data_IF_391262324357
#
_entry.id   IF_391262324357
#
_cell.length_a   1.000
_cell.length_b   1.000
_cell.length_c   1.000
_cell.angle_alpha   90.00
_cell.angle_beta   90.00
_cell.angle_gamma   90.00
#
_symmetry.space_group_name_H-M   'P 1'
#
loop_
_entity.id
_entity.type
_entity.pdbx_description
1 polymer ?
#
# COMPACT_ATOMS: atom_id res chain seq x y z
N UNK A 1 -20.23 -19.69 -16.70
CA UNK A 1 -20.30 -20.35 -15.77
C UNK A 1 -20.40 -19.62 -14.88
N UNK A 2 -21.11 -19.06 -14.34
CA UNK A 2 -21.55 -18.00 -13.44
C UNK A 2 -22.07 -18.57 -12.24
N UNK A 3 -20.85 -18.71 -10.90
CA UNK A 3 -21.22 -18.70 -9.73
C UNK A 3 -22.52 -18.19 -9.23
N UNK A 4 -23.60 -19.34 -8.87
CA UNK A 4 -24.79 -17.98 -8.22
C UNK A 4 -24.39 -18.59 -7.15
N UNK A 5 -24.06 -17.20 -6.06
CA UNK A 5 -23.65 -16.99 -4.83
C UNK A 5 -25.10 -17.32 -4.40
N UNK A 6 -25.01 -18.91 -3.29
CA UNK A 6 -25.66 -19.33 -2.68
C UNK A 6 -26.37 -18.36 -1.35
N UNK A 7 -27.05 -17.81 -1.29
CA UNK A 7 -28.13 -16.87 -0.54
C UNK A 7 -28.08 -17.50 0.83
N UNK A 8 -27.96 -18.81 1.31
CA UNK A 8 -28.00 -19.48 2.29
C UNK A 8 -26.83 -19.02 2.89
N UNK A 9 -25.25 -19.07 2.47
CA UNK A 9 -23.97 -19.18 2.56
C UNK A 9 -24.04 -17.71 3.24
N UNK A 10 -24.81 -16.13 2.80
CA UNK A 10 -24.49 -15.13 2.94
C UNK A 10 -25.31 -14.93 4.25
N UNK A 11 -26.53 -15.43 4.67
CA UNK A 11 -27.34 -14.94 5.81
C UNK A 11 -26.27 -15.56 7.67
N UNK A 12 -24.86 -16.01 7.28
CA UNK A 12 -24.03 -16.55 8.49
C UNK A 12 -23.21 -16.24 8.08
N UNK A 13 -22.34 -14.71 7.41
CA UNK A 13 -21.30 -14.23 7.28
C UNK A 13 -20.68 -14.50 8.64
N UNK A 14 -19.27 -14.74 7.95
CA UNK A 14 -17.88 -14.37 8.77
C UNK A 14 -17.38 -13.55 8.71
N UNK A 15 -16.03 -12.94 9.14
CA UNK A 15 -15.18 -12.40 8.86
C UNK A 15 -14.15 -12.40 7.77
N UNK A 16 -13.85 -14.12 7.79
CA UNK A 16 -13.10 -14.30 7.09
C UNK A 16 -13.92 -14.40 5.74
N UNK A 17 -15.01 -14.72 5.28
CA UNK A 17 -15.86 -14.75 4.41
C UNK A 17 -15.92 -12.77 3.67
N UNK A 18 -15.57 -12.14 4.62
CA UNK A 18 -15.72 -10.49 4.11
C UNK A 18 -14.52 -10.34 3.36
N UNK A 19 -13.45 -10.53 3.55
CA UNK A 19 -11.97 -10.69 2.93
C UNK A 19 -12.02 -11.16 1.38
N UNK A 20 -13.39 -12.43 0.80
CA UNK A 20 -13.47 -13.15 0.09
C UNK A 20 -13.87 -12.62 -0.87
N UNK A 21 -15.53 -11.88 -0.61
CA UNK A 21 -16.36 -10.53 -1.08
C UNK A 21 -15.57 -10.05 -2.05
N UNK A 22 -15.89 -10.39 -3.16
CA UNK A 22 -15.68 -9.58 -4.54
C UNK A 22 -16.92 -7.98 -3.95
N UNK A 23 -16.17 -6.89 -3.59
CA UNK A 23 -16.98 -5.84 -3.54
C UNK A 23 -17.58 -4.73 -4.21
N UNK A 24 -16.73 -5.24 -5.81
CA UNK A 24 -16.67 -4.48 -6.86
C UNK A 24 -17.70 -5.23 -7.72
N UNK A 25 -18.44 -6.63 -7.21
CA UNK A 25 -19.36 -6.88 -8.12
C UNK A 25 -21.01 -6.38 -7.39
N UNK A 26 -21.42 -6.09 -8.49
CA UNK A 26 -23.07 -5.27 -8.04
C UNK A 26 -23.77 -6.40 -7.42
N UNK A 27 -24.07 -7.30 -7.94
CA UNK A 27 -24.76 -8.55 -7.93
C UNK A 27 -24.78 -9.18 -7.17
N UNK A 28 -23.51 -9.35 -6.32
CA UNK A 28 -22.80 -9.47 -4.25
C UNK A 28 -23.53 -8.27 -3.52
N UNK A 29 -23.62 -6.79 -3.71
CA UNK A 29 -23.67 -6.37 -2.88
C UNK A 29 -25.26 -6.01 -3.78
N UNK A 30 -25.92 -5.98 -4.10
CA UNK A 30 -27.63 -6.47 -4.05
C UNK A 30 -27.87 -7.77 -3.83
N UNK A 31 -27.31 -8.44 -3.41
CA UNK A 31 -27.64 -10.09 -3.04
C UNK A 31 -27.55 -9.57 -1.35
N UNK A 32 -26.37 -8.92 -0.65
CA UNK A 32 -26.18 -8.53 0.55
C UNK A 32 -27.34 -7.31 1.15
N UNK A 33 -27.41 -6.42 0.33
CA UNK A 33 -28.62 -5.84 0.63
C UNK A 33 -30.06 -6.42 0.68
N UNK A 34 -30.36 -7.11 -0.21
CA UNK A 34 -32.00 -8.10 -0.07
C UNK A 34 -31.83 -8.88 1.42
N UNK A 35 -30.58 -9.43 1.86
CA UNK A 35 -30.29 -10.79 2.75
C UNK A 35 -30.76 -9.68 4.38
N UNK A 36 -30.17 -8.39 4.02
CA UNK A 36 -29.53 -7.24 5.09
C UNK A 36 -30.91 -8.23 6.49
N UNK A 37 -32.17 -7.68 6.23
CA UNK A 37 -33.06 -7.41 7.14
C UNK A 37 -33.49 -8.80 7.61
N UNK A 38 -33.34 -10.20 6.93
CA UNK A 38 -33.17 -11.50 7.74
C UNK A 38 -32.45 -11.89 8.57
N UNK A 39 -30.98 -11.28 8.03
CA UNK A 39 -29.83 -11.44 9.11
C UNK A 39 -29.46 -11.50 10.22
N UNK A 40 -29.07 -12.28 10.93
CA UNK A 40 -28.73 -12.17 12.79
C UNK A 40 -27.94 -10.69 12.42
N UNK A 41 -27.46 -10.28 13.71
CA UNK A 41 -26.53 -8.88 14.05
C UNK A 41 -25.00 -9.09 13.65
N UNK A 42 -24.72 -10.11 13.71
CA UNK A 42 -23.56 -9.83 12.80
C UNK A 42 -22.95 -9.92 11.95
N UNK A 43 -23.67 -10.51 10.94
CA UNK A 43 -24.12 -11.01 9.69
C UNK A 43 -24.24 -9.08 9.11
N UNK A 44 -25.82 -8.24 9.67
CA UNK A 44 -25.79 -7.55 9.59
C UNK A 44 -24.66 -6.05 9.56
N UNK A 45 -23.72 -6.31 10.80
CA UNK A 45 -22.46 -6.14 10.91
C UNK A 45 -21.82 -5.55 10.00
N UNK A 46 -21.85 -6.84 9.36
CA UNK A 46 -20.39 -7.26 7.99
C UNK A 46 -20.89 -6.52 7.10
N UNK A 47 -22.51 -6.46 6.34
CA UNK A 47 -22.62 -6.07 5.69
C UNK A 47 -22.60 -4.35 5.47
N UNK A 48 -22.66 -3.44 6.37
CA UNK A 48 -22.40 -2.29 7.04
C UNK A 48 -21.02 -2.37 6.81
N UNK A 49 -20.36 -2.86 7.00
CA UNK A 49 -18.79 -2.71 6.48
C UNK A 49 -18.26 -2.74 5.30
N UNK A 50 -19.10 -3.97 4.45
CA UNK A 50 -18.82 -4.62 3.42
C UNK A 50 -19.40 -2.94 2.07
N UNK A 51 -20.37 -2.34 2.72
CA UNK A 51 -20.77 -1.28 1.93
C UNK A 51 -20.24 -0.08 2.23
N UNK A 52 -19.95 0.18 3.36
CA UNK A 52 -18.73 1.16 4.50
C UNK A 52 -17.62 1.27 2.93
N UNK A 53 -17.16 0.10 2.88
CA UNK A 53 -15.62 -0.33 1.60
C UNK A 53 -16.11 -0.13 0.89
N UNK A 54 -17.00 -0.32 -0.26
CA UNK A 54 -17.35 -0.06 -1.10
C UNK A 54 -17.90 1.52 -1.87
N UNK A 55 -18.47 2.22 -0.78
CA UNK A 55 -18.77 3.69 -1.04
C UNK A 55 -19.00 4.06 -2.06
N UNK A 56 -19.76 3.39 -3.09
CA UNK A 56 -20.40 3.89 -4.25
C UNK A 56 -21.83 4.65 -3.85
N UNK A 57 -22.34 4.96 -4.86
CA UNK A 57 -23.47 6.07 -4.57
C UNK A 57 -24.90 4.77 -4.05
N UNK A 58 -25.16 3.63 -4.76
CA UNK A 58 -25.85 2.76 -3.97
C UNK A 58 -26.00 2.30 -2.08
N UNK A 59 -24.22 2.13 -2.14
CA UNK A 59 -23.94 1.58 -0.73
C UNK A 59 -23.96 2.75 0.09
N UNK A 60 -24.11 4.04 -0.37
CA UNK A 60 -24.40 5.48 0.64
C UNK A 60 -25.51 5.17 0.48
N UNK A 61 -26.29 5.29 -0.51
CA UNK A 61 -27.83 5.08 -0.68
C UNK A 61 -28.10 4.23 0.50
N UNK A 62 -28.00 2.69 0.57
CA UNK A 62 -28.65 1.81 1.13
C UNK A 62 -27.93 2.16 2.94
N UNK A 63 -27.04 2.63 3.61
CA UNK A 63 -26.57 2.82 4.43
C UNK A 63 -27.71 3.82 5.29
N UNK A 64 -27.93 4.91 4.75
CA UNK A 64 -29.25 5.81 4.79
C UNK A 64 -30.23 5.54 4.46
N UNK A 65 -30.76 4.31 4.41
CA UNK A 65 -31.85 4.06 4.52
C UNK A 65 -32.12 2.93 5.67
N UNK A 66 -30.93 2.47 6.14
CA UNK A 66 -30.75 1.62 7.04
C UNK A 66 -30.93 2.12 8.10
N UNK A 67 -30.41 3.58 8.54
CA UNK A 67 -30.45 4.84 9.46
C UNK A 67 -31.66 5.06 10.16
N UNK A 68 -32.38 5.04 8.96
CA UNK A 68 -34.04 5.90 8.58
C UNK A 68 -35.32 4.59 9.21
N UNK A 69 -35.15 3.13 9.02
CA UNK A 69 -35.36 1.99 9.53
C UNK A 69 -35.03 1.40 10.65
N UNK A 70 -33.74 1.55 11.14
CA UNK A 70 -33.01 0.66 12.22
C UNK A 70 -33.27 2.00 13.45
N UNK A 71 -34.51 2.43 13.35
CA UNK A 71 -34.44 3.57 14.47
C UNK A 71 -34.35 3.06 15.82
N UNK A 72 -35.01 1.82 16.32
CA UNK A 72 -34.84 1.08 17.51
C UNK A 72 -33.11 0.15 17.73
N UNK A 73 -32.66 -0.41 16.77
CA UNK A 73 -31.48 -0.80 16.74
C UNK A 73 -30.13 0.06 16.69
N UNK A 74 -29.90 0.80 18.14
CA UNK A 74 -28.87 1.71 18.50
C UNK A 74 -27.69 1.15 17.70
N UNK A 75 -27.03 0.24 17.60
CA UNK A 75 -26.06 -0.63 17.53
C UNK A 75 -25.92 -0.88 15.91
N UNK A 76 -27.07 -0.92 15.26
CA UNK A 76 -27.00 -0.66 13.83
C UNK A 76 -26.82 0.46 13.19
N UNK A 77 -27.51 1.14 13.47
CA UNK A 77 -27.54 2.58 13.44
C UNK A 77 -26.27 3.17 13.33
N UNK A 78 -26.25 3.01 14.33
CA UNK A 78 -24.56 4.04 15.20
C UNK A 78 -23.38 3.51 13.98
N UNK A 79 -23.72 2.11 13.87
CA UNK A 79 -22.29 1.47 12.46
C UNK A 79 -22.81 2.38 11.25
N UNK A 80 -23.96 2.32 10.90
CA UNK A 80 -24.43 2.84 9.37
C UNK A 80 -24.18 4.33 9.41
N UNK A 81 -24.04 5.08 10.53
CA UNK A 81 -23.59 6.35 10.52
C UNK A 81 -22.11 6.55 10.69
N UNK A 82 -21.25 5.92 11.63
CA UNK A 82 -20.05 5.37 11.75
C UNK A 82 -19.12 5.48 9.91
N UNK A 83 -19.81 4.22 9.64
CA UNK A 83 -19.23 4.48 8.05
C UNK A 83 -19.61 5.77 6.80
N UNK A 84 -20.44 5.91 7.20
CA UNK A 84 -21.25 7.13 6.21
C UNK A 84 -20.20 8.38 6.58
N UNK A 85 -20.06 8.75 8.36
CA UNK A 85 -18.89 9.29 8.78
C UNK A 85 -17.67 9.14 7.90
N UNK A 86 -17.12 8.00 7.77
CA UNK A 86 -15.72 7.53 7.42
C UNK A 86 -15.31 7.30 6.01
N UNK A 87 -17.01 7.47 5.22
CA UNK A 87 -16.91 7.88 3.72
C UNK A 87 -16.50 9.15 3.80
N UNK A 88 -17.53 10.21 4.14
CA UNK A 88 -17.14 11.75 4.09
C UNK A 88 -15.93 12.40 3.99
N UNK A 89 -15.52 11.96 5.04
CA UNK A 89 -13.86 12.32 5.33
C UNK A 89 -12.82 11.84 4.27
N UNK A 90 -12.92 10.33 3.67
CA UNK A 90 -12.57 10.15 2.89
C UNK A 90 -12.84 10.94 1.45
N UNK A 91 -13.80 11.51 1.17
CA UNK A 91 -14.33 12.31 0.54
C UNK A 91 -13.73 13.33 0.23
N UNK A 92 -13.66 14.20 1.48
CA UNK A 92 -13.33 15.63 1.90
C UNK A 92 -11.57 15.15 1.81
N UNK A 93 -10.97 14.13 2.17
CA UNK A 93 -9.57 14.80 1.84
C UNK A 93 -9.18 14.31 0.59
N UNK A 94 -9.62 13.42 -0.51
CA UNK A 94 -9.49 12.93 -2.30
C UNK A 94 -9.96 14.82 -2.42
N UNK A 95 -10.77 15.29 -1.85
CA UNK A 95 -10.77 16.87 -2.71
C UNK A 95 -10.32 17.73 -2.44
N UNK A 96 -9.38 17.30 -1.26
CA UNK A 96 -8.66 18.83 -0.87
C UNK A 96 -6.91 18.32 -1.67
N UNK A 97 -6.73 17.02 -1.80
CA UNK A 97 -5.75 15.90 -3.11
C UNK A 97 -6.23 16.81 -4.35
N UNK A 98 -7.03 16.55 -4.25
CA UNK A 98 -7.23 16.96 -5.99
C UNK A 98 -7.52 18.74 -6.25
N UNK A 99 -7.70 19.29 -5.43
CA UNK A 99 -7.74 20.45 -5.08
C UNK A 99 -5.80 20.71 -5.66
N UNK A 100 -5.31 20.61 -4.10
CA UNK A 100 -3.56 20.77 -4.70
C UNK A 100 -3.26 20.29 -5.83
N UNK A 101 -3.99 19.07 -6.46
CA UNK A 101 -2.74 18.58 -7.64
C UNK A 101 -3.31 19.49 -8.88
N UNK A 102 -4.75 20.55 -8.71
CA UNK A 102 -5.64 21.15 -9.68
C UNK A 102 -4.62 22.56 -9.45
N UNK A 103 -4.71 23.55 -8.34
CA UNK A 103 -3.47 24.11 -8.35
C UNK A 103 -2.06 24.11 -9.09
N UNK A 104 -1.30 22.84 -8.71
CA UNK A 104 -0.22 22.51 -8.95
C UNK A 104 -0.23 22.90 -10.91
N UNK A 105 -0.99 22.21 -11.12
CA UNK A 105 -1.09 21.36 -12.84
C UNK A 105 -1.40 22.86 -13.71
N UNK A 106 -2.55 23.90 -12.99
CA UNK A 106 -2.99 24.82 -13.92
C UNK A 106 -2.17 26.10 -13.23
N UNK A 107 -2.05 26.58 -11.99
CA UNK A 107 -1.76 27.73 -11.65
C UNK A 107 0.03 27.52 -11.82
N UNK A 108 0.68 26.84 -12.38
CA UNK A 108 2.12 27.02 -12.86
C UNK A 108 2.41 26.78 -14.20
N UNK A 109 3.39 28.20 -14.45
CA UNK A 109 3.69 28.80 -15.69
C UNK A 109 4.08 27.48 -16.83
N UNK A 110 5.25 26.94 -15.59
CA UNK A 110 6.07 25.84 -15.84
C UNK A 110 6.50 25.07 -15.02
N UNK A 111 5.66 23.57 -15.42
CA UNK A 111 5.94 22.34 -14.70
C UNK A 111 7.60 21.88 -14.67
N UNK A 112 8.06 21.30 -14.06
CA UNK A 112 9.67 21.21 -13.74
C UNK A 112 9.44 19.68 -13.53
N UNK A 113 10.34 18.86 -13.46
CA UNK A 113 10.27 17.20 -13.35
C UNK A 113 9.68 17.00 -12.26
N UNK A 114 10.26 17.45 -11.05
CA UNK A 114 9.29 17.39 -9.88
C UNK A 114 7.93 18.33 -9.66
N UNK A 115 8.08 18.91 -9.72
CA UNK A 115 6.34 18.61 -10.03
C UNK A 115 5.40 17.91 -10.53
N UNK A 116 6.20 17.23 -12.20
CA UNK A 116 5.46 15.73 -12.46
C UNK A 116 5.56 14.96 -11.82
N UNK A 117 6.41 14.39 -11.03
CA UNK A 117 6.73 13.02 -10.38
C UNK A 117 5.92 13.46 -9.29
N UNK A 118 5.77 14.64 -8.17
CA UNK A 118 4.95 14.67 -7.46
C UNK A 118 3.17 14.78 -8.05
N UNK A 119 3.12 15.08 -8.85
CA UNK A 119 1.41 14.51 -9.95
C UNK A 119 1.44 13.47 -10.12
N UNK A 120 2.24 12.35 -10.41
CA UNK A 120 2.07 11.32 -10.87
C UNK A 120 1.33 10.50 -9.33
N UNK A 121 3.07 10.53 -8.38
CA UNK A 121 2.10 9.99 -7.06
C UNK A 121 0.98 10.58 -6.81
N UNK A 122 0.37 11.90 -6.34
CA UNK A 122 -0.56 12.29 -5.80
C UNK A 122 -2.12 11.64 -6.75
N UNK A 123 -1.71 11.43 -8.34
CA UNK A 123 -2.77 10.82 -9.29
C UNK A 123 -2.63 9.24 -8.91
N UNK A 124 -1.51 9.11 -8.46
CA UNK A 124 -1.79 7.22 -8.38
C UNK A 124 -1.90 6.88 -7.08
N UNK A 125 -2.35 7.74 -5.43
CA UNK A 125 -2.57 7.90 -4.86
C UNK A 125 -4.70 7.76 -4.40
N UNK A 126 -4.67 8.64 -5.69
CA UNK A 126 -5.96 9.50 -5.87
C UNK A 126 -6.40 7.80 -6.44
N UNK A 127 -5.95 7.12 -7.46
CA UNK A 127 -6.30 6.00 -8.12
C UNK A 127 -6.60 4.83 -6.90
N UNK A 128 -5.80 4.76 -6.12
CA UNK A 128 -5.86 3.26 -5.11
C UNK A 128 -6.95 3.72 -4.29
N UNK A 129 -7.52 5.53 -3.73
CA UNK A 129 -8.53 5.60 -2.71
C UNK A 129 -9.29 6.23 -3.68
N UNK A 130 -9.26 6.38 -4.78
CA UNK A 130 -10.91 7.02 -5.55
C UNK A 130 -12.02 6.28 -5.77
N UNK A 131 -12.87 6.80 -6.33
CA UNK A 131 -14.10 6.69 -6.92
C UNK A 131 -14.17 6.96 -8.49
N UNK A 132 -15.78 6.79 -9.06
CA UNK A 132 -15.78 7.40 -10.42
C UNK A 132 -15.72 8.87 -10.41
N UNK A 133 -16.38 9.37 -9.22
CA UNK A 133 -16.18 11.02 -9.60
C UNK A 133 -15.27 11.36 -9.01
N UNK A 134 -14.42 11.01 -8.82
CA UNK A 134 -12.42 11.43 -8.60
C UNK A 134 -11.91 11.11 -10.02
N UNK A 135 -11.98 10.19 -10.93
CA UNK A 135 -11.58 9.77 -11.54
C UNK A 135 -12.28 10.97 -12.88
N UNK A 136 -13.39 11.15 -13.12
CA UNK A 136 -13.96 12.36 -13.60
C UNK A 136 -12.81 13.69 -13.62
N UNK A 137 -12.68 13.80 -12.19
CA UNK A 137 -12.25 15.29 -12.36
C UNK A 137 -10.83 14.96 -12.47
N UNK A 138 -9.68 13.90 -12.55
CA UNK A 138 -8.61 13.66 -12.99
C UNK A 138 -8.42 13.87 -14.15
N UNK A 139 -9.46 13.26 -15.14
CA UNK A 139 -9.34 12.75 -16.73
C UNK A 139 -9.48 14.57 -17.24
N UNK A 140 -9.87 15.47 -16.41
CA UNK A 140 -10.08 17.04 -16.90
C UNK A 140 -8.66 17.68 -16.70
N UNK A 141 -7.90 17.32 -15.59
CA UNK A 141 -6.63 18.23 -15.51
C UNK A 141 -5.55 17.87 -16.49
N UNK A 142 -5.35 16.22 -16.12
CA UNK A 142 -4.00 16.26 -17.14
C UNK A 142 -4.00 16.05 -18.76
N UNK A 143 -4.44 16.47 -19.23
CA UNK A 143 -4.93 16.65 -20.69
C UNK A 143 -3.69 16.50 -21.74
N UNK A 144 -2.60 17.31 -20.92
CA UNK A 144 -1.62 17.45 -21.92
C UNK A 144 -0.28 17.04 -21.64
N UNK A 145 0.05 15.97 -20.67
CA UNK A 145 1.14 15.71 -20.33
C UNK A 145 0.94 14.15 -20.36
N UNK A 146 1.67 13.78 -21.41
CA UNK A 146 1.71 12.12 -21.79
C UNK A 146 1.75 11.14 -20.06
N UNK A 147 2.69 11.42 -19.40
CA UNK A 147 2.83 10.24 -18.35
C UNK A 147 1.57 10.92 -17.57
N UNK A 148 1.29 11.96 -16.92
CA UNK A 148 -0.26 12.48 -16.08
C UNK A 148 -0.98 11.25 -17.08
N UNK A 149 -1.22 11.53 -18.19
CA UNK A 149 -2.56 10.91 -18.91
C UNK A 149 -2.14 9.07 -18.67
N UNK A 150 -1.22 8.69 -18.89
CA UNK A 150 -0.77 7.28 -18.98
C UNK A 150 -1.05 7.09 -17.11
N UNK A 151 -0.42 8.08 -16.33
CA UNK A 151 -1.13 7.34 -14.77
C UNK A 151 -2.58 8.07 -14.38
N UNK A 152 -3.28 8.48 -15.26
CA UNK A 152 -4.79 8.60 -14.56
C UNK A 152 -5.66 7.10 -15.32
N UNK A 153 -5.22 6.83 -16.14
CA UNK A 153 -5.22 5.37 -17.40
C UNK A 153 -5.04 4.36 -16.28
N UNK A 154 -4.19 4.24 -15.66
CA UNK A 154 -3.77 3.09 -14.53
C UNK A 154 -4.53 3.49 -13.47
N UNK A 155 -4.72 4.49 -12.93
CA UNK A 155 -5.82 4.90 -12.03
C UNK A 155 -7.30 4.71 -11.91
N UNK A 156 -7.56 5.20 -13.13
CA UNK A 156 -8.62 4.30 -13.81
C UNK A 156 -9.12 2.76 -13.86
N UNK A 157 -8.12 2.13 -13.88
CA UNK A 157 -7.88 0.76 -13.97
C UNK A 157 -8.27 0.47 -12.24
N UNK A 158 -7.16 1.21 -11.56
CA UNK A 158 -7.39 1.17 -10.41
C UNK A 158 -8.83 1.31 -9.89
N UNK A 159 -9.36 2.28 -10.09
CA UNK A 159 -10.36 2.66 -9.28
C UNK A 159 -11.84 1.41 -9.48
N UNK A 160 -11.81 1.20 -11.06
CA UNK A 160 -12.80 0.30 -11.82
C UNK A 160 -12.30 -1.17 -11.43
N UNK A 161 -11.43 -1.62 -11.37
CA UNK A 161 -11.13 -3.33 -11.57
C UNK A 161 -10.01 -3.56 -10.16
N UNK A 162 -10.00 -2.84 -9.32
CA UNK A 162 -9.10 -2.80 -8.10
C UNK A 162 -7.54 -3.43 -8.51
N UNK A 163 -6.71 -3.48 -7.02
CA UNK A 163 -5.13 -3.52 -6.91
C UNK A 163 -5.13 -4.72 -8.22
N UNK A 164 -5.85 -6.06 -8.00
CA UNK A 164 -5.13 -7.23 -8.97
C UNK A 164 -5.29 -6.91 -10.26
N UNK A 165 -6.02 -5.91 -10.80
CA UNK A 165 -5.97 -5.75 -12.20
C UNK A 165 -4.32 -5.11 -12.71
N UNK A 166 -3.68 -4.39 -11.65
CA UNK A 166 -2.93 -3.27 -11.38
C UNK A 166 -1.58 -4.34 -11.57
N UNK A 167 -1.86 -5.71 -10.51
CA UNK A 167 -0.73 -6.41 -10.27
C UNK A 167 -0.42 -6.87 -11.37
N UNK A 168 -1.97 -8.30 -12.37
CA UNK A 168 -1.59 -8.06 -13.43
C UNK A 168 -0.67 -7.74 -14.88
N UNK A 169 -1.74 -6.69 -14.75
CA UNK A 169 -0.88 -4.94 -16.05
C UNK A 169 0.75 -5.17 -15.27
N UNK A 170 1.56 -5.53 -14.42
CA UNK A 170 2.79 -5.34 -13.77
C UNK A 170 3.36 -6.51 -14.02
N UNK A 171 2.80 -7.50 -14.36
CA UNK A 171 3.12 -8.96 -14.20
C UNK A 171 3.09 -9.62 -16.04
N UNK A 172 2.30 -8.54 -16.53
CA UNK A 172 1.83 -8.56 -18.14
C UNK A 172 3.56 -8.45 -19.05
N UNK A 173 4.01 -9.50 -19.71
CA UNK A 173 5.44 -8.94 -20.85
C UNK A 173 4.77 -7.91 -21.97
N UNK A 174 3.14 -7.83 -22.17
CA UNK A 174 2.89 -7.12 -23.05
C UNK A 174 1.99 -6.22 -22.56
N UNK A 175 2.38 -5.75 -21.44
CA UNK A 175 1.73 -4.67 -20.74
C UNK A 175 1.86 -3.06 -21.57
N UNK A 176 0.38 -2.34 -22.16
CA UNK A 176 0.47 -1.18 -22.52
C UNK A 176 0.59 0.02 -21.68
N UNK A 177 1.05 -0.14 -20.61
CA UNK A 177 1.75 0.59 -19.57
C UNK A 177 2.74 0.49 -18.78
N UNK A 178 3.94 1.45 -18.89
CA UNK A 178 5.24 2.01 -18.46
C UNK A 178 5.28 0.90 -16.79
N UNK A 179 6.21 0.09 -16.88
CA UNK A 179 6.62 -0.34 -15.37
C UNK A 179 6.57 0.62 -14.28
N UNK A 180 7.16 1.79 -14.39
CA UNK A 180 7.39 2.84 -13.46
C UNK A 180 5.74 3.27 -13.29
N UNK A 181 5.39 3.53 -14.12
CA UNK A 181 3.65 3.84 -13.73
C UNK A 181 3.13 3.09 -13.02
N UNK A 182 3.16 1.56 -13.21
CA UNK A 182 2.18 0.46 -12.69
C UNK A 182 2.90 0.39 -11.21
N UNK A 183 4.53 0.82 -11.08
CA UNK A 183 5.00 0.33 -9.78
C UNK A 183 4.70 1.69 -8.86
N UNK A 184 4.20 3.15 -9.73
CA UNK A 184 3.75 3.84 -8.61
C UNK A 184 2.13 3.80 -8.07
N UNK A 185 1.83 3.37 -8.64
CA UNK A 185 0.35 2.67 -8.18
C UNK A 185 0.59 1.96 -7.23
N UNK A 186 1.01 0.74 -7.34
CA UNK A 186 1.47 0.16 -6.36
C UNK A 186 1.52 0.09 -5.13
N UNK A 187 2.55 0.74 -5.29
CA UNK A 187 3.28 1.44 -4.28
C UNK A 187 2.72 2.40 -3.42
N UNK A 188 1.75 3.34 -4.04
CA UNK A 188 1.02 3.96 -3.45
C UNK A 188 -0.16 3.27 -2.80
N UNK A 189 -0.51 2.12 -3.19
CA UNK A 189 -1.72 1.04 -2.71
C UNK A 189 -1.19 0.30 -1.21
N UNK A 190 -0.41 0.61 -0.93
CA UNK A 190 0.42 0.01 0.49
C UNK A 190 -0.02 0.45 1.33
N UNK A 191 -0.61 1.60 1.40
CA UNK A 191 -1.24 2.76 2.33
C UNK A 191 -2.98 2.89 2.55
N UNK A 192 -2.98 1.68 1.71
CA UNK A 192 -4.55 1.37 1.91
C UNK A 192 -5.05 0.22 2.48
N UNK A 193 -6.09 -0.25 2.68
CA UNK A 193 -6.68 -1.66 2.86
C UNK A 193 -6.22 -2.87 2.10
N UNK A 194 -5.39 -2.71 0.75
CA UNK A 194 -5.17 -3.21 -0.58
C UNK A 194 -3.60 -3.54 0.55
N UNK A 195 -2.99 -3.44 1.18
CA UNK A 195 -1.74 -4.04 1.92
C UNK A 195 -1.19 -5.12 1.42
N UNK A 196 -2.12 -6.19 2.47
CA UNK A 196 -1.66 -7.18 1.94
C UNK A 196 -1.38 -7.85 0.80
N UNK A 197 -2.05 -7.27 -0.06
CA UNK A 197 -1.95 -7.96 -1.61
C UNK A 197 -0.46 -7.37 -2.51
N UNK A 198 -0.47 -5.92 -1.53
CA UNK A 198 0.96 -5.50 -2.21
C UNK A 198 2.30 -5.97 -1.31
N UNK A 199 2.08 -6.86 -0.41
CA UNK A 199 3.19 -7.28 0.40
C UNK A 199 3.64 -8.16 -0.14
N UNK A 200 3.43 -8.79 -1.23
CA UNK A 200 4.13 -10.24 -2.19
C UNK A 200 5.19 -9.13 -2.66
N UNK A 201 4.70 -8.69 -3.87
CA UNK A 201 5.29 -7.74 -4.48
C UNK A 201 6.27 -7.18 -4.25
N UNK A 202 6.33 -6.54 -3.05
CA UNK A 202 7.38 -5.52 -2.44
C UNK A 202 8.50 -6.98 -2.18
N UNK A 203 8.16 -8.02 -1.70
CA UNK A 203 9.23 -9.14 -1.47
C UNK A 203 9.85 -9.96 -3.19
N UNK A 204 8.69 -9.85 -4.03
CA UNK A 204 8.95 -9.92 -5.09
C UNK A 204 10.66 -9.00 -5.86
N UNK A 205 10.00 -7.97 -5.28
CA UNK A 205 10.97 -7.01 -6.21
C UNK A 205 11.67 -6.64 -5.34
N UNK A 206 12.21 -7.30 -3.80
CA UNK A 206 13.56 -7.14 -3.35
C UNK A 206 14.55 -8.26 -4.23
N UNK A 207 14.13 -8.99 -5.04
CA UNK A 207 14.81 -9.44 -5.78
C UNK A 207 15.14 -9.37 -7.30
N UNK A 208 14.51 -8.08 -7.68
CA UNK A 208 14.54 -7.54 -8.70
C UNK A 208 16.15 -6.94 -8.74
N UNK A 209 16.74 -7.26 -9.83
CA UNK A 209 17.93 -6.59 -10.96
C UNK A 209 17.55 -4.95 -10.86
N UNK A 210 16.87 -4.59 -11.10
CA UNK A 210 16.45 -3.39 -12.02
C UNK A 210 16.36 -2.17 -10.37
N UNK A 211 16.68 -1.21 -11.09
CA UNK A 211 17.03 -0.29 -9.79
C UNK A 211 15.87 0.21 -9.02
N UNK A 212 14.39 0.93 -9.66
CA UNK A 212 13.61 1.29 -9.27
C UNK A 212 12.53 0.13 -8.48
N UNK A 213 12.11 -0.90 -8.72
CA UNK A 213 11.37 -2.15 -8.20
C UNK A 213 12.42 -2.40 -6.62
N UNK A 214 13.77 -2.72 -6.98
CA UNK A 214 14.85 -2.72 -5.79
C UNK A 214 14.61 -1.97 -4.98
N UNK A 215 14.57 -0.23 -5.29
CA UNK A 215 14.74 0.48 -4.14
C UNK A 215 13.73 0.82 -3.32
N UNK A 216 12.55 0.65 -4.44
CA UNK A 216 10.78 0.90 -3.64
C UNK A 216 10.66 -0.41 -2.55
N UNK A 217 11.28 -1.57 -2.87
CA UNK A 217 10.69 -2.35 -1.91
C UNK A 217 11.39 -2.56 -0.37
N UNK A 218 12.70 -1.78 -0.62
CA UNK A 218 14.12 -1.16 0.59
C UNK A 218 13.39 -0.56 1.36
N UNK A 219 12.99 0.50 0.67
CA UNK A 219 12.04 1.40 1.14
C UNK A 219 10.98 1.35 1.99
N UNK A 220 9.96 0.31 1.46
CA UNK A 220 8.82 -0.29 2.14
C UNK A 220 9.49 -1.33 2.81
N UNK A 221 10.15 -2.55 3.36
CA UNK A 221 11.08 -2.92 4.42
C UNK A 221 11.08 -2.08 5.20
N UNK A 222 11.91 -0.72 5.22
CA UNK A 222 12.48 0.18 6.08
C UNK A 222 11.20 0.33 6.87
N UNK A 223 9.62 0.29 6.88
CA UNK A 223 8.88 1.43 7.28
C UNK A 223 8.57 0.27 8.45
N UNK A 224 8.54 0.66 9.78
CA UNK A 224 8.03 0.25 11.20
C UNK A 224 7.32 -0.74 11.27
N UNK A 225 6.14 -0.73 10.56
CA UNK A 225 5.03 -1.90 10.63
C UNK A 225 4.94 -2.98 9.35
N UNK A 226 5.89 -2.61 8.51
CA UNK A 226 6.21 -3.27 7.60
C UNK A 226 6.05 -5.39 8.26
N UNK A 227 5.10 -5.86 8.15
CA UNK A 227 4.31 -7.37 8.72
C UNK A 227 5.88 -8.34 8.54
N UNK A 228 6.94 -8.58 9.52
CA UNK A 228 8.09 -8.89 9.81
C UNK A 228 7.85 -10.70 9.67
N UNK A 229 6.48 -10.92 9.90
CA UNK A 229 6.35 -12.26 10.10
C UNK A 229 6.34 -13.16 8.57
N UNK A 230 6.19 -11.81 7.33
CA UNK A 230 6.22 -12.45 6.09
C UNK A 230 8.05 -12.70 5.73
N UNK A 231 8.71 -12.08 6.31
CA UNK A 231 10.34 -12.01 6.40
C UNK A 231 10.76 -13.49 6.64
N UNK A 232 11.06 -14.32 5.06
CA UNK A 232 11.66 -15.40 5.31
C UNK A 232 13.58 -15.10 5.46
N UNK A 233 14.55 -16.27 5.09
CA UNK A 233 15.79 -16.13 5.67
C UNK A 233 16.56 -16.07 4.25
N UNK A 234 15.70 -16.11 3.11
CA UNK A 234 16.33 -15.86 1.69
C UNK A 234 16.08 -14.21 1.80
N UNK A 235 14.90 -13.33 2.01
CA UNK A 235 14.93 -11.92 1.67
C UNK A 235 15.97 -10.95 3.34
N UNK A 236 16.25 -12.62 3.95
CA UNK A 236 17.08 -11.60 4.92
C UNK A 236 19.00 -12.15 4.20
N UNK A 237 19.17 -12.76 3.73
CA UNK A 237 20.47 -13.21 2.80
C UNK A 237 20.40 -12.34 1.58
N UNK A 238 18.95 -11.96 1.14
CA UNK A 238 19.21 -10.97 -0.17
C UNK A 238 19.63 -9.58 0.55
N UNK A 239 18.90 -9.00 1.53
CA UNK A 239 19.52 -7.81 2.08
C UNK A 239 21.00 -7.47 2.45
N UNK A 240 21.62 -8.55 3.10
CA UNK A 240 23.49 -8.82 3.27
C UNK A 240 23.87 -8.94 1.87
N UNK A 241 23.32 -9.61 0.92
CA UNK A 241 23.68 -9.71 -0.31
C UNK A 241 23.93 -8.07 -0.90
N UNK A 242 23.06 -7.09 -0.43
CA UNK A 242 22.82 -6.20 -1.34
C UNK A 242 24.28 -4.95 -0.83
N UNK A 243 24.11 -5.37 0.62
CA UNK A 243 25.22 -4.44 1.61
C UNK A 243 26.31 -4.68 1.12
N UNK A 244 27.10 -6.17 0.64
CA UNK A 244 28.08 -6.80 0.39
C UNK A 244 28.63 -7.12 -0.82
N UNK A 245 27.83 -6.75 -1.79
CA UNK A 245 27.62 -6.63 -3.21
C UNK A 245 27.75 -5.03 -4.18
N UNK A 246 28.18 -4.80 -5.02
CA UNK A 246 28.20 -3.74 -6.01
C UNK A 246 26.87 -2.86 -6.17
N UNK A 247 26.07 -2.43 -5.48
CA UNK A 247 24.89 -1.85 -5.70
C UNK A 247 25.43 -0.20 -4.72
N UNK A 248 24.57 0.54 -5.31
CA UNK A 248 24.49 1.93 -5.19
C UNK A 248 24.49 2.46 -3.63
N UNK A 249 24.77 3.62 -2.81
CA UNK A 249 25.16 3.50 -2.01
C UNK A 249 23.67 3.56 -1.30
N UNK A 250 22.53 4.17 -1.68
CA UNK A 250 21.41 4.49 -1.18
C UNK A 250 20.69 3.25 -1.04
N UNK A 251 21.28 2.19 -2.20
CA UNK A 251 20.48 0.89 -1.89
C UNK A 251 20.85 0.08 -0.88
N UNK A 252 22.33 0.25 -0.24
CA UNK A 252 23.00 -0.38 0.94
C UNK A 252 22.57 0.80 1.87
N UNK A 253 22.31 1.69 2.16
CA UNK A 253 21.22 2.41 3.20
C UNK A 253 20.14 1.90 3.20
N UNK A 254 19.11 1.57 2.90
CA UNK A 254 17.72 1.00 2.98
C UNK A 254 17.77 -0.01 3.01
N UNK A 255 18.89 -1.22 2.66
CA UNK A 255 19.12 -2.84 3.35
C UNK A 255 19.31 -2.16 4.78
N UNK A 256 20.59 -1.56 5.23
CA UNK A 256 20.55 -1.60 6.14
C UNK A 256 19.62 -1.08 7.36
N UNK A 257 18.72 -0.32 7.00
CA UNK A 257 17.67 0.38 7.75
C UNK A 257 16.57 -0.86 7.72
N UNK A 258 16.13 -1.44 6.86
CA UNK A 258 15.26 -2.79 6.69
C UNK A 258 16.18 -3.55 7.58
N UNK A 259 17.19 -4.25 7.80
CA UNK A 259 18.06 -5.32 8.57
C UNK A 259 17.30 -4.86 10.23
N UNK A 260 17.85 -3.47 10.61
CA UNK A 260 17.54 -3.06 11.54
C UNK A 260 15.90 -2.88 12.22
N UNK A 261 15.04 -2.77 11.14
CA UNK A 261 13.42 -3.05 11.29
C UNK A 261 13.01 -4.58 11.34
N UNK A 262 13.55 -5.46 10.35
CA UNK A 262 12.87 -6.60 10.16
C UNK A 262 13.63 -7.55 11.51
N UNK A 263 14.67 -7.64 11.60
CA UNK A 263 15.55 -8.79 12.37
C UNK A 263 15.10 -8.81 14.10
N UNK A 264 14.87 -9.99 14.49
CA UNK A 264 14.15 -9.97 15.83
C UNK A 264 15.37 -10.92 16.80
N UNK A 265 14.78 -11.06 18.00
CA UNK A 265 15.34 -11.52 18.75
C UNK A 265 15.98 -13.22 18.46
N UNK A 266 15.38 -13.75 17.54
CA UNK A 266 15.07 -14.83 16.77
C UNK A 266 16.32 -15.21 15.72
N UNK A 267 16.79 -14.24 15.71
CA UNK A 267 17.81 -13.81 14.50
C UNK A 267 19.30 -13.71 14.89
N UNK A 268 19.32 -14.56 15.72
CA UNK A 268 20.53 -14.01 16.46
C UNK A 268 21.99 -14.75 15.34
N UNK A 269 22.00 -15.24 14.78
CA UNK A 269 22.91 -15.86 13.37
C UNK A 269 22.80 -14.14 12.59
N UNK A 270 21.86 -13.96 12.30
CA UNK A 270 21.90 -12.43 11.67
C UNK A 270 22.75 -11.48 11.89
N UNK A 271 21.79 -11.26 13.64
CA UNK A 271 23.00 -10.07 14.41
C UNK A 271 24.01 -10.21 14.24
N UNK A 272 24.92 -11.40 14.64
CA UNK A 272 26.55 -11.66 15.01
C UNK A 272 26.61 -11.22 13.24
N UNK A 273 26.16 -11.78 12.25
CA UNK A 273 26.77 -10.92 10.63
C UNK A 273 26.80 -10.04 10.53
N UNK A 274 25.60 -8.77 11.08
CA UNK A 274 25.71 -7.77 11.25
C UNK A 274 26.64 -7.07 11.93
N UNK A 275 26.93 -7.25 13.56
CA UNK A 275 28.28 -7.30 13.73
C UNK A 275 29.80 -7.57 13.37
N UNK A 276 29.52 -8.26 12.78
CA UNK A 276 30.89 -8.96 12.36
C UNK A 276 30.89 -7.70 10.90
N UNK A 277 30.14 -7.59 10.03
CA UNK A 277 29.90 -6.43 8.81
C UNK A 277 30.72 -5.06 9.67
N UNK A 278 30.11 -4.22 11.16
CA UNK A 278 30.38 -3.52 11.41
C UNK A 278 32.02 -3.08 11.85
N UNK A 279 32.31 -4.50 12.61
CA UNK A 279 33.75 -5.13 12.71
C UNK A 279 34.73 -4.70 12.08
N UNK A 280 34.28 -5.18 10.66
CA UNK A 280 35.09 -5.42 9.16
C UNK A 280 35.30 -3.97 8.66
N UNK A 281 33.71 -2.96 8.77
CA UNK A 281 34.51 -1.63 8.49
C UNK A 281 35.11 -0.48 9.42
N UNK A 282 35.11 -1.10 10.70
CA UNK A 282 36.05 -0.28 11.45
C UNK A 282 37.73 -1.25 11.23
N UNK A 283 37.65 -2.33 10.68
CA UNK A 283 39.28 -1.96 10.72
C UNK A 283 39.58 -1.30 9.33
N UNK A 284 38.84 -1.35 8.68
CA UNK A 284 39.52 -0.98 6.94
C UNK A 284 39.22 0.65 7.39
N UNK A 285 38.46 1.49 7.80
CA UNK A 285 38.78 2.99 8.01
C UNK A 285 39.60 3.20 8.61
N UNK A 286 40.48 2.48 9.21
CA UNK A 286 41.83 2.68 9.33
C UNK A 286 42.84 2.65 8.97
N UNK A 287 42.84 2.37 7.20
CA UNK A 287 43.82 2.09 6.64
C UNK A 287 43.36 3.30 5.48
N UNK A 288 42.08 3.99 5.32
CA UNK A 288 41.54 4.44 4.12
C UNK A 288 40.92 5.64 5.00
N UNK A 289 41.61 6.30 5.27
CA UNK A 289 40.68 7.79 6.41
C UNK A 289 41.28 8.89 5.24
N UNK A 290 40.10 9.20 4.51
CA UNK A 290 39.64 10.70 3.64
C UNK A 290 39.17 10.84 2.67
N UNK A 291 38.58 9.23 1.99
CA UNK A 291 38.00 9.48 0.32
C UNK A 291 36.86 8.72 0.83
N UNK A 292 36.77 7.56 1.92
CA UNK A 292 35.55 6.92 1.62
C UNK A 292 34.10 7.41 2.51
N UNK A 293 33.77 8.02 2.12
CA UNK A 293 32.03 9.31 2.79
C UNK A 293 30.81 7.92 2.74
N UNK A 294 30.97 7.27 1.68
CA UNK A 294 30.17 6.31 2.55
C UNK A 294 30.75 4.74 3.16
N UNK A 295 31.89 4.70 3.01
CA UNK A 295 32.12 3.48 4.28
C UNK A 295 31.66 4.00 5.44
N UNK A 296 31.56 5.18 6.22
CA UNK A 296 31.48 5.80 7.37
C UNK A 296 30.11 6.01 7.58
N UNK A 297 29.26 5.94 6.57
CA UNK A 297 28.12 6.53 6.37
C UNK A 297 26.81 5.20 7.06
N UNK A 298 27.70 4.56 6.07
CA UNK A 298 26.84 3.28 5.83
C UNK A 298 27.43 2.34 7.21
N UNK A 299 28.16 2.60 8.28
CA UNK A 299 28.41 2.56 9.31
C UNK A 299 27.47 2.63 10.61
N UNK A 300 27.52 3.85 10.59
CA UNK A 300 26.68 4.72 11.33
C UNK A 300 25.25 3.93 11.38
N UNK A 301 24.61 3.47 9.87
CA UNK A 301 23.09 3.18 9.80
C UNK A 301 23.22 1.67 10.78
N UNK A 302 24.20 1.07 9.95
CA UNK A 302 24.45 -0.16 10.54
C UNK A 302 24.52 -0.11 12.21
N UNK A 303 25.33 0.69 12.66
CA UNK A 303 25.49 0.78 14.25
C UNK A 303 23.81 1.32 14.86
N UNK A 304 23.17 2.20 13.67
CA UNK A 304 21.92 1.99 14.68
C UNK A 304 21.35 1.08 14.20
N UNK A 305 20.95 0.53 13.29
CA UNK A 305 20.26 -0.46 12.99
C UNK A 305 20.59 -1.89 14.08
N UNK A 306 21.55 -1.73 14.41
CA UNK A 306 21.99 -2.85 15.56
C UNK A 306 21.38 -2.24 17.12
N UNK A 307 21.66 -0.97 17.25
CA UNK A 307 21.44 -0.61 18.70
C UNK A 307 19.51 -0.58 18.59
N UNK A 308 18.70 -0.48 17.30
CA UNK A 308 17.53 -0.45 17.01
C UNK A 308 16.92 -1.89 17.55
N UNK A 309 18.07 -3.20 16.97
CA UNK A 309 17.40 -4.48 16.91
C UNK A 309 17.77 -4.32 18.76
N UNK A 310 18.86 -4.58 19.22
CA UNK A 310 19.21 -4.57 20.69
C UNK A 310 18.16 -3.80 21.59
N UNK A 311 17.95 -2.58 21.33
CA UNK A 311 16.99 -1.75 22.24
C UNK A 311 15.67 -2.67 22.44
N UNK A 312 15.15 -3.19 21.60
CA UNK A 312 13.90 -4.12 21.51
C UNK A 312 13.68 -5.29 21.94
N UNK A 313 15.33 -6.33 21.98
CA UNK A 313 14.88 -7.05 22.94
C UNK A 313 15.45 -7.11 24.57
N UNK A 314 15.63 -5.81 24.75
CA UNK A 314 16.12 -5.64 26.27
C UNK A 314 14.64 -4.94 26.69
N UNK A 315 13.56 -4.75 26.15
CA UNK A 315 12.00 -4.19 26.52
C UNK A 315 11.37 -5.75 26.39
N UNK A 316 11.60 -7.06 26.04
CA UNK A 316 10.99 -8.26 25.58
C UNK A 316 11.22 -8.97 27.11
N UNK A 317 12.62 -8.88 27.85
CA UNK A 317 12.91 -9.43 29.57
C UNK A 317 12.34 -8.48 29.88
#
# INVERSE_FOLDING_TARGET
MEEKLDISILENLSEETMKNIDIKNDQVIHTLMKCFERSNMDTKKIIIEILGRRGDQLSISYLKQIIEKESENYIIKALSEGELDRLQRKEEVLNRKIRKLENQLLKSKKLNTNNINDALSDIAMIGAIGNASTLNKLMKLTKNIQSLKEQVEISELHILRGTEAILKEYRSQDSKFKKEALLEAIYCAYETNDREKIVPIILEDLFSSDYIPLFNSLLRLSDKDFPKEKINQDSKNRLFSILEGNYKADLKDYAAKALGNLLTAEDAIYIKRLESMIKKLNSRNKVISLLDFNGNHLKEILEASLKKITTRLKKVK
#
